data_IF_570015309810
#
_entry.id   IF_570015309810
#
_cell.length_a   1.000
_cell.length_b   1.000
_cell.length_c   1.000
_cell.angle_alpha   90.00
_cell.angle_beta   90.00
_cell.angle_gamma   90.00
#
_symmetry.space_group_name_H-M   'P 1'
#
loop_
_entity.id
_entity.type
_entity.pdbx_description
1 polymer ?
#
# COMPACT_ATOMS: atom_id res chain seq x y z
N UNK A 1 -74.93 34.33 0.43
CA UNK A 1 -74.46 35.67 -0.94
C UNK A 1 -73.15 36.00 0.00
N UNK A 2 -71.93 34.91 -0.79
CA UNK A 2 -70.89 35.15 -0.30
C UNK A 2 -69.96 34.15 0.77
N UNK A 3 -69.34 33.44 0.57
CA UNK A 3 -67.86 33.75 -0.19
C UNK A 3 -67.19 32.54 0.11
N UNK A 4 -65.34 31.96 -0.52
CA UNK A 4 -64.94 31.14 -1.52
C UNK A 4 -63.78 30.33 -0.45
N UNK A 5 -63.58 29.19 -1.03
CA UNK A 5 -62.54 28.93 -1.56
C UNK A 5 -61.54 28.05 -1.30
N UNK A 6 -61.21 27.00 -2.38
CA UNK A 6 -60.20 26.12 -2.35
C UNK A 6 -60.43 24.85 -1.99
N UNK A 7 -59.57 23.58 -2.15
CA UNK A 7 -58.46 22.85 -2.77
C UNK A 7 -58.30 22.04 -3.41
N UNK A 8 -58.64 21.68 -4.78
CA UNK A 8 -57.78 20.34 -5.26
C UNK A 8 -56.84 19.41 -4.48
N UNK A 9 -57.21 18.08 -4.55
CA UNK A 9 -56.19 16.93 -5.04
C UNK A 9 -56.47 15.72 -4.44
N UNK A 10 -56.86 15.14 -5.52
CA UNK A 10 -57.00 13.34 -5.56
C UNK A 10 -56.20 12.73 -5.49
N UNK A 11 -55.00 12.26 -4.27
CA UNK A 11 -54.26 11.31 -4.92
C UNK A 11 -54.78 10.31 -4.56
N UNK A 12 -55.07 9.08 -5.77
CA UNK A 12 -55.17 7.84 -5.83
C UNK A 12 -54.40 6.95 -5.12
N UNK A 13 -54.17 5.89 -4.50
CA UNK A 13 -53.98 4.79 -4.09
C UNK A 13 -54.10 3.41 -4.30
N UNK A 14 -52.91 2.86 -5.15
CA UNK A 14 -52.81 1.55 -5.39
C UNK A 14 -51.21 1.31 -5.38
N UNK A 15 -50.91 -0.10 -5.66
CA UNK A 15 -50.49 -1.32 -4.60
C UNK A 15 -49.67 -1.90 -5.32
N UNK A 16 -48.57 -2.94 -4.22
CA UNK A 16 -47.93 -4.06 -4.90
C UNK A 16 -46.24 -3.67 -4.61
N UNK A 17 -45.80 -4.44 -3.86
CA UNK A 17 -43.91 -4.82 -4.14
C UNK A 17 -43.49 -5.59 -3.30
N UNK A 18 -43.50 -7.13 -3.04
CA UNK A 18 -43.30 -8.15 -2.50
C UNK A 18 -42.12 -7.83 -1.56
N UNK A 19 -42.00 -8.84 0.00
CA UNK A 19 -41.17 -8.90 0.79
C UNK A 19 -40.09 -9.50 -0.25
N UNK A 20 -38.97 -8.51 0.44
CA UNK A 20 -37.16 -9.27 -0.25
C UNK A 20 -36.84 -10.26 0.12
N UNK A 21 -36.31 -11.25 -0.53
CA UNK A 21 -35.89 -12.09 -0.63
C UNK A 21 -34.72 -12.29 -0.33
N UNK A 22 -33.46 -13.02 0.42
CA UNK A 22 -32.28 -12.43 1.08
C UNK A 22 -31.55 -13.70 -0.47
N UNK A 23 -30.46 -12.24 -0.64
CA UNK A 23 -29.28 -12.15 -1.58
C UNK A 23 -28.27 -12.26 -0.81
N UNK A 24 -27.38 -12.63 -0.29
CA UNK A 24 -25.84 -12.38 -0.16
C UNK A 24 -24.37 -12.46 -1.04
N UNK A 25 -24.50 -11.82 -1.34
CA UNK A 25 -23.25 -11.47 -2.29
C UNK A 25 -22.39 -10.15 -1.66
N UNK A 26 -21.46 -10.31 -0.83
CA UNK A 26 -20.61 -9.43 0.03
C UNK A 26 -19.62 -8.34 -0.86
N UNK A 27 -20.55 -7.57 -1.24
CA UNK A 27 -20.11 -6.11 -2.12
C UNK A 27 -18.73 -6.09 -1.31
N UNK A 28 -17.31 -6.00 -1.78
CA UNK A 28 -15.92 -5.60 -1.18
C UNK A 28 -16.49 -3.99 -0.91
N UNK A 29 -15.74 -3.74 0.51
CA UNK A 29 -16.17 -1.94 0.64
C UNK A 29 -14.90 -0.83 -0.53
N UNK A 30 -15.85 0.50 -0.82
CA UNK A 30 -14.92 0.49 -1.75
C UNK A 30 -13.56 1.25 -0.83
N UNK A 31 -12.60 1.52 -1.46
CA UNK A 31 -11.17 2.35 -1.02
C UNK A 31 -11.94 3.66 -0.09
N UNK A 32 -11.63 3.85 0.79
CA UNK A 32 -11.75 4.97 1.62
C UNK A 32 -11.05 6.79 1.09
N UNK A 33 -11.74 7.44 1.21
CA UNK A 33 -11.19 8.87 0.31
C UNK A 33 -10.04 9.01 1.43
N UNK A 34 -8.69 9.83 0.81
CA UNK A 34 -7.57 9.99 1.90
C UNK A 34 -7.95 11.32 2.87
N UNK A 35 -7.28 10.72 4.05
CA UNK A 35 -7.74 11.94 5.08
C UNK A 35 -6.17 12.76 5.24
N UNK A 36 -6.49 13.97 5.68
CA UNK A 36 -5.68 15.37 5.06
C UNK A 36 -4.18 15.49 6.11
N UNK A 37 -3.29 16.18 4.88
CA UNK A 37 -2.75 16.49 5.44
C UNK A 37 -2.26 17.53 6.68
N UNK A 38 -1.05 16.98 7.72
CA UNK A 38 -0.45 17.91 8.63
C UNK A 38 1.14 17.55 8.75
N UNK A 39 2.03 18.38 9.00
CA UNK A 39 3.48 18.88 9.49
C UNK A 39 4.78 17.99 8.83
N UNK A 40 5.06 18.56 7.66
CA UNK A 40 6.56 18.68 7.37
C UNK A 40 7.45 18.00 8.64
N UNK A 41 8.46 17.33 8.16
CA UNK A 41 9.55 16.90 7.06
C UNK A 41 9.22 15.43 6.43
N UNK A 42 9.20 15.28 4.91
CA UNK A 42 9.19 13.94 4.63
C UNK A 42 8.04 14.17 4.51
N UNK A 43 6.72 13.67 3.59
CA UNK A 43 5.64 13.71 3.38
C UNK A 43 5.28 12.13 4.18
N UNK A 44 3.93 12.61 5.17
CA UNK A 44 4.23 11.02 6.10
C UNK A 44 3.90 9.30 5.44
N UNK A 45 3.77 9.74 3.65
CA UNK A 45 3.63 8.74 3.01
C UNK A 45 5.09 8.20 2.88
N UNK A 46 6.40 8.37 3.00
CA UNK A 46 7.28 7.99 2.06
C UNK A 46 7.74 7.80 3.95
N UNK A 47 7.71 8.08 4.38
CA UNK A 47 8.02 7.72 6.02
C UNK A 47 7.75 6.55 6.48
N UNK A 48 6.49 5.67 6.29
CA UNK A 48 6.14 4.29 6.39
C UNK A 48 7.01 3.66 5.42
N UNK A 49 7.54 3.68 4.63
CA UNK A 49 8.60 2.90 3.90
C UNK A 49 10.11 3.23 4.15
N UNK A 50 10.47 4.39 4.76
CA UNK A 50 11.74 3.82 5.60
C UNK A 50 11.05 3.18 6.40
N UNK A 51 10.49 3.46 7.99
CA UNK A 51 9.94 2.66 9.01
C UNK A 51 10.19 1.29 8.23
N UNK A 52 9.18 0.85 7.37
CA UNK A 52 8.76 -0.52 7.34
C UNK A 52 9.90 -1.72 6.51
N UNK A 53 10.63 -0.81 5.67
CA UNK A 53 11.57 -1.77 5.31
C UNK A 53 12.69 -1.54 6.46
N UNK A 54 12.99 -0.32 7.20
CA UNK A 54 14.22 -0.50 7.96
C UNK A 54 14.11 -1.99 9.26
N UNK A 55 12.72 -1.81 9.76
CA UNK A 55 11.96 -3.02 10.64
C UNK A 55 11.89 -4.20 10.07
N UNK A 56 11.80 -4.08 8.55
CA UNK A 56 11.85 -5.31 7.92
C UNK A 56 13.40 -6.37 7.85
N UNK A 57 14.39 -5.20 7.32
CA UNK A 57 15.67 -5.69 7.37
C UNK A 57 16.26 -5.89 8.54
N UNK A 58 16.08 -5.29 9.97
CA UNK A 58 16.38 -5.42 10.91
C UNK A 58 15.78 -6.78 11.64
N UNK A 59 14.53 -6.73 11.39
CA UNK A 59 14.13 -8.09 11.53
C UNK A 59 13.98 -9.40 11.07
N UNK A 60 14.94 -8.83 9.72
CA UNK A 60 15.46 -10.17 8.87
C UNK A 60 16.98 -10.25 9.29
N UNK A 61 17.75 -9.29 9.68
CA UNK A 61 19.01 -9.48 10.58
C UNK A 61 18.98 -10.13 11.59
N UNK A 62 18.05 -10.33 12.59
CA UNK A 62 17.62 -10.76 13.97
C UNK A 62 17.75 -12.45 14.06
N UNK A 63 16.69 -12.86 12.99
CA UNK A 63 15.88 -14.46 12.76
C UNK A 63 17.34 -15.08 11.28
N UNK A 64 18.19 -13.60 10.95
CA UNK A 64 19.00 -14.28 10.05
C UNK A 64 20.25 -14.69 11.07
N UNK A 65 20.19 -16.87 11.44
CA UNK A 65 21.37 -16.98 12.05
C UNK A 65 22.43 -17.62 11.29
N UNK A 66 22.35 -17.27 10.07
CA UNK A 66 23.57 -17.68 9.27
C UNK A 66 24.36 -16.70 8.56
N UNK A 67 25.82 -16.63 9.15
CA UNK A 67 26.63 -15.74 8.39
C UNK A 67 26.20 -14.57 6.89
N UNK A 68 26.25 -15.60 5.90
CA UNK A 68 25.87 -15.15 4.29
C UNK A 68 24.31 -14.21 4.32
N UNK A 69 23.32 -14.69 5.28
CA UNK A 69 22.25 -14.14 4.64
C UNK A 69 22.33 -12.84 5.89
N UNK A 70 23.32 -12.55 6.55
CA UNK A 70 23.72 -11.07 7.55
C UNK A 70 24.23 -10.48 6.43
N UNK A 71 25.12 -11.13 5.64
CA UNK A 71 25.77 -10.04 4.55
C UNK A 71 25.22 -9.71 3.64
N UNK A 72 24.00 -10.41 3.14
CA UNK A 72 23.11 -10.13 2.02
C UNK A 72 22.05 -8.94 2.95
N UNK A 73 21.56 -9.09 3.92
CA UNK A 73 21.06 -7.93 4.67
C UNK A 73 21.98 -6.74 4.59
N UNK A 74 22.97 -6.46 5.54
CA UNK A 74 24.07 -5.19 5.60
C UNK A 74 23.91 -4.87 4.12
N UNK A 75 23.82 -5.57 2.68
CA UNK A 75 24.19 -4.91 1.28
C UNK A 75 22.71 -4.32 1.27
N UNK A 76 21.56 -4.97 1.14
CA UNK A 76 19.89 -4.65 1.47
C UNK A 76 19.97 -3.42 1.99
N UNK A 77 20.48 -2.88 3.10
CA UNK A 77 20.65 -1.90 4.53
C UNK A 77 21.30 -0.71 3.24
N UNK A 78 22.09 -0.91 2.93
CA UNK A 78 23.25 0.13 2.14
C UNK A 78 22.34 0.72 1.22
N UNK A 79 21.70 -0.24 0.18
CA UNK A 79 20.73 0.09 -0.71
C UNK A 79 19.94 1.01 -0.59
N UNK A 80 19.48 0.61 0.85
CA UNK A 80 17.60 0.99 1.11
C UNK A 80 18.35 2.41 1.57
N UNK A 81 19.48 2.86 2.12
CA UNK A 81 20.19 4.38 1.91
C UNK A 81 19.99 5.19 1.25
N UNK A 82 20.81 4.42 -0.11
CA UNK A 82 20.30 4.90 -1.42
C UNK A 82 19.00 5.07 -1.64
N UNK A 83 17.82 4.64 -1.79
CA UNK A 83 16.91 4.82 -1.94
C UNK A 83 15.75 6.01 -1.27
N UNK A 84 16.42 6.23 -0.01
CA UNK A 84 16.09 6.77 1.20
C UNK A 84 16.44 8.41 0.45
N UNK A 85 17.45 8.40 0.04
CA UNK A 85 18.71 9.42 0.02
C UNK A 85 17.82 9.83 -1.94
N UNK A 86 17.31 8.85 -2.62
CA UNK A 86 16.71 9.47 -3.63
C UNK A 86 15.29 9.60 -3.49
N UNK A 87 14.33 9.37 -2.52
CA UNK A 87 13.00 9.85 -2.46
C UNK A 87 12.86 11.44 -1.46
N UNK A 88 13.77 11.52 -1.15
CA UNK A 88 14.49 12.60 -0.29
C UNK A 88 14.94 13.60 -1.56
N UNK A 89 15.46 13.44 -2.40
CA UNK A 89 15.70 14.25 -3.37
C UNK A 89 14.81 14.67 -4.73
N UNK A 90 13.75 13.57 -4.29
CA UNK A 90 12.31 13.75 -5.46
C UNK A 90 13.20 13.27 -6.71
N UNK A 91 14.04 12.37 -7.09
CA UNK A 91 14.61 11.54 -7.72
C UNK A 91 13.91 10.49 -8.61
N UNK A 92 12.87 10.13 -8.02
CA UNK A 92 12.25 8.66 -7.76
C UNK A 92 10.42 9.44 -8.71
N UNK A 93 10.17 8.85 -9.58
CA UNK A 93 9.13 8.88 -10.26
C UNK A 93 8.14 8.66 -9.51
N UNK A 94 6.75 9.02 -9.84
CA UNK A 94 5.44 9.08 -8.31
C UNK A 94 5.17 7.34 -8.78
N UNK A 95 5.61 6.58 -10.38
CA UNK A 95 5.03 5.54 -10.56
C UNK A 95 5.75 4.86 -9.35
N UNK A 96 7.24 4.72 -9.69
CA UNK A 96 8.21 4.51 -8.46
C UNK A 96 7.52 4.38 -7.12
N UNK A 97 7.15 5.20 -6.19
CA UNK A 97 6.99 5.70 -5.13
C UNK A 97 6.11 4.82 -4.86
N UNK A 98 5.06 4.54 -5.91
CA UNK A 98 3.62 4.13 -5.67
C UNK A 98 3.71 2.61 -5.32
N UNK A 99 5.08 2.31 -6.49
CA UNK A 99 5.37 0.78 -6.36
C UNK A 99 5.55 -0.07 -4.98
N UNK A 100 6.99 1.07 -4.53
CA UNK A 100 7.31 0.86 -3.26
C UNK A 100 6.36 1.00 -2.58
N UNK A 101 5.16 1.70 -2.25
CA UNK A 101 3.98 1.75 -1.31
C UNK A 101 3.61 0.32 -1.34
N UNK A 102 2.81 0.19 -2.62
CA UNK A 102 2.10 -1.08 -2.43
C UNK A 102 3.24 -2.50 -2.09
N UNK A 103 4.42 -2.29 -2.19
CA UNK A 103 5.13 -3.95 -1.76
C UNK A 103 5.25 -3.87 -0.06
N UNK A 104 5.04 -2.14 0.58
CA UNK A 104 5.20 -2.19 2.05
C UNK A 104 3.86 -2.78 2.43
N UNK A 105 2.93 -2.11 1.71
CA UNK A 105 0.90 -2.70 2.07
C UNK A 105 1.03 -4.32 2.05
N UNK A 106 2.07 -4.99 0.57
CA UNK A 106 2.02 -6.44 0.39
C UNK A 106 2.75 -7.04 1.79
N UNK A 107 3.47 -6.89 1.99
CA UNK A 107 4.14 -7.58 2.91
C UNK A 107 3.52 -6.94 4.81
N UNK A 108 3.21 -6.24 4.73
CA UNK A 108 2.26 -6.12 6.05
C UNK A 108 1.01 -6.91 6.23
N UNK A 109 0.95 -7.51 4.41
CA UNK A 109 -0.28 -8.28 4.27
C UNK A 109 0.72 -10.26 4.57
N UNK A 110 1.54 -10.16 5.00
CA UNK A 110 2.06 -11.45 4.59
C UNK A 110 2.41 -11.53 3.22
N UNK A 111 1.55 -10.73 2.44
CA UNK A 111 1.92 -11.27 0.89
C UNK A 111 2.86 -10.79 -0.03
N UNK A 112 4.37 -11.27 0.55
CA UNK A 112 5.54 -11.30 -0.49
C UNK A 112 5.17 -12.05 -2.00
N UNK A 113 4.23 -12.84 -2.50
CA UNK A 113 4.08 -13.16 -3.57
C UNK A 113 3.23 -11.96 -4.61
N UNK A 114 2.24 -11.12 -3.84
CA UNK A 114 1.85 -9.82 -4.70
C UNK A 114 3.41 -8.74 -4.38
N UNK A 115 3.89 -8.81 -3.37
CA UNK A 115 5.19 -7.73 -3.26
C UNK A 115 6.27 -7.94 -4.52
N UNK A 116 6.82 -9.18 -4.72
CA UNK A 116 7.42 -9.50 -5.97
C UNK A 116 6.95 -9.25 -7.66
N UNK A 117 5.58 -9.41 -7.55
CA UNK A 117 4.63 -8.97 -8.90
C UNK A 117 4.48 -7.61 -8.87
N UNK A 118 4.51 -6.64 -7.83
CA UNK A 118 4.51 -5.04 -8.07
C UNK A 118 6.06 -4.64 -8.31
N UNK A 119 7.01 -5.61 -7.87
CA UNK A 119 8.22 -5.07 -8.10
C UNK A 119 8.58 -5.02 -9.61
N UNK A 120 7.97 -6.37 -9.61
CA UNK A 120 7.98 -6.64 -11.56
C UNK A 120 7.46 -5.82 -12.16
N UNK A 121 6.32 -5.52 -11.80
CA UNK A 121 5.74 -4.27 -12.76
C UNK A 121 6.15 -3.15 -12.42
N UNK A 122 6.86 -2.72 -11.49
CA UNK A 122 7.73 -1.58 -11.20
C UNK A 122 8.95 -1.34 -12.23
N UNK A 123 9.53 -2.49 -12.43
CA UNK A 123 10.80 -2.54 -13.27
C UNK A 123 10.08 -2.27 -14.37
N UNK A 124 9.30 -2.73 -15.07
CA UNK A 124 8.66 -2.67 -16.68
C UNK A 124 8.46 -1.38 -16.39
N UNK A 125 7.64 0.01 -15.80
CA UNK A 125 7.60 1.20 -15.97
C UNK A 125 8.45 2.43 -15.19
N UNK A 126 9.15 1.53 -14.55
CA UNK A 126 10.23 3.01 -14.15
C UNK A 126 11.34 2.85 -15.16
N UNK A 127 12.20 4.35 -14.94
CA UNK A 127 13.46 4.30 -15.85
C UNK A 127 14.50 3.56 -15.31
N UNK A 128 15.13 2.73 -15.75
CA UNK A 128 15.89 1.69 -15.37
C UNK A 128 17.05 2.63 -14.68
N UNK A 129 17.36 4.08 -14.93
CA UNK A 129 18.62 5.09 -14.29
C UNK A 129 17.85 5.51 -12.99
N UNK A 130 16.63 5.90 -12.41
CA UNK A 130 16.26 5.74 -11.28
C UNK A 130 16.59 4.24 -9.68
N UNK A 131 15.84 2.78 -10.68
CA UNK A 131 15.98 2.19 -9.90
C UNK A 131 16.80 1.27 -10.18
N UNK A 132 17.51 1.17 -10.66
CA UNK A 132 18.91 0.44 -10.96
C UNK A 132 20.04 0.01 -9.71
N UNK A 133 19.81 1.42 -9.10
CA UNK A 133 20.60 1.72 -7.65
C UNK A 133 20.23 0.93 -6.77
N UNK A 134 19.14 0.82 -6.47
CA UNK A 134 18.71 -0.46 -4.99
C UNK A 134 17.88 -0.98 -5.65
N UNK A 135 17.19 -1.37 -6.90
CA UNK A 135 16.49 -2.99 -7.06
C UNK A 135 17.11 -4.24 -6.89
N UNK A 136 18.19 -4.70 -6.92
CA UNK A 136 18.60 -5.53 -6.79
C UNK A 136 18.52 -6.05 -5.02
N UNK A 137 18.82 -4.40 -4.17
CA UNK A 137 18.60 -4.48 -2.89
C UNK A 137 17.00 -4.92 -2.43
N UNK A 138 16.02 -4.67 -3.49
CA UNK A 138 14.85 -4.49 -2.94
C UNK A 138 14.15 -5.73 -3.37
N UNK A 139 14.40 -6.44 -4.45
CA UNK A 139 14.22 -8.22 -4.76
C UNK A 139 15.14 -8.93 -3.39
N UNK A 140 15.84 -8.70 -3.17
CA UNK A 140 16.91 -9.56 -2.06
C UNK A 140 16.65 -9.45 -0.81
N UNK A 141 15.79 -8.22 -0.88
CA UNK A 141 14.95 -8.21 0.89
C UNK A 141 14.13 -8.70 0.71
N UNK A 142 12.99 -8.46 -0.32
CA UNK A 142 11.44 -9.44 -0.58
C UNK A 142 11.38 -10.75 -0.50
N UNK A 143 12.75 -11.60 -0.81
CA UNK A 143 13.20 -12.88 -0.83
C UNK A 143 14.01 -13.24 0.31
N UNK A 144 14.06 -12.12 1.04
CA UNK A 144 14.79 -12.94 2.34
C UNK A 144 13.51 -13.04 3.50
N UNK A 145 12.69 -11.81 3.45
CA UNK A 145 11.46 -11.82 4.13
C UNK A 145 10.62 -13.11 3.92
N UNK A 146 10.76 -13.62 2.62
CA UNK A 146 9.91 -14.31 2.52
C UNK A 146 10.80 -15.83 2.94
N UNK A 147 11.84 -16.28 2.60
CA UNK A 147 12.77 -17.13 2.92
C UNK A 147 13.10 -17.26 4.63
N UNK A 148 13.07 -16.37 5.73
CA UNK A 148 12.64 -16.32 6.87
C UNK A 148 11.58 -16.15 7.70
N UNK A 149 10.49 -15.81 6.80
CA UNK A 149 8.91 -15.34 7.59
C UNK A 149 8.82 -14.65 8.10
N UNK A 150 9.65 -13.39 8.20
CA UNK A 150 10.07 -12.45 9.19
C UNK A 150 8.40 -11.76 8.70
N UNK A 151 7.77 -10.99 10.37
CA UNK A 151 6.47 -10.66 10.06
C UNK A 151 7.17 -9.03 10.22
N UNK A 152 6.30 -8.03 9.97
CA UNK A 152 6.57 -6.81 10.36
C UNK A 152 5.12 -6.47 10.84
N UNK A 153 4.94 -6.18 11.92
CA UNK A 153 3.99 -5.71 12.48
C UNK A 153 3.83 -4.60 12.63
N UNK A 154 3.14 -3.73 12.20
CA UNK A 154 2.73 -2.11 11.96
C UNK A 154 2.16 -1.98 13.61
N UNK A 155 2.71 -1.76 14.59
CA UNK A 155 2.09 -1.38 16.10
C UNK A 155 1.55 -0.19 15.86
#
# INVERSE_FOLDING_TARGET
VGQPGGVTNYNLYNPQEHQAEIQAAASVPPPEPPKPVEKGPIPSEHKVLQDIFTSLVLNCSSVASNAQMKRKLDDVSRKLEVLYDRLRENRLSQSVVLGLHQIVQAVQQYDYNTALQIYTQMISQANFSEISSFMPGLKVLIQSAMQLNVYVQAH
#
